data_IF_770194023768
#
_entry.id   IF_770194023768
#
_cell.length_a   1.000
_cell.length_b   1.000
_cell.length_c   1.000
_cell.angle_alpha   90.00
_cell.angle_beta   90.00
_cell.angle_gamma   90.00
#
_symmetry.space_group_name_H-M   'P 1'
#
loop_
_entity.id
_entity.type
_entity.pdbx_description
1 polymer ?
#
# COMPACT_ATOMS: atom_id res chain seq x y z
N UNK A 1 -4.06 -0.57 -37.96
CA UNK A 1 -3.79 -0.01 -36.55
C UNK A 1 -3.02 -0.82 -36.33
N UNK A 2 -1.79 -1.64 -36.13
CA UNK A 2 -0.90 -1.95 -35.61
C UNK A 2 -1.32 -1.88 -33.75
N UNK A 3 -1.45 -3.41 -33.41
CA UNK A 3 -1.98 -3.30 -32.52
C UNK A 3 -0.53 -3.62 -31.82
N UNK A 4 -0.01 -3.03 -30.82
CA UNK A 4 1.07 -3.60 -30.05
C UNK A 4 0.50 -4.02 -28.80
N UNK A 5 0.86 -5.25 -29.37
CA UNK A 5 1.17 -6.70 -28.66
C UNK A 5 2.07 -6.24 -27.37
N UNK A 6 1.24 -6.06 -26.11
CA UNK A 6 1.72 -5.85 -24.65
C UNK A 6 2.95 -7.32 -24.07
N UNK A 7 4.17 -6.59 -23.89
CA UNK A 7 5.03 -7.46 -23.55
C UNK A 7 4.21 -8.52 -22.16
N UNK A 8 4.63 -9.70 -22.14
CA UNK A 8 4.47 -10.33 -20.72
C UNK A 8 5.68 -10.43 -20.44
N UNK A 9 5.41 -10.00 -18.55
CA UNK A 9 6.06 -9.24 -17.81
C UNK A 9 5.82 -10.69 -16.28
N UNK A 10 6.47 -10.56 -15.38
CA UNK A 10 6.49 -11.50 -14.21
C UNK A 10 6.38 -10.29 -13.08
N UNK A 11 4.71 -10.44 -12.40
CA UNK A 11 4.71 -9.57 -11.65
C UNK A 11 5.22 -9.91 -10.05
N UNK A 12 6.15 -9.44 -8.88
CA UNK A 12 5.79 -9.54 -7.35
C UNK A 12 4.94 -9.20 -6.41
N UNK A 13 4.11 -9.60 -5.90
CA UNK A 13 3.55 -8.85 -4.32
C UNK A 13 4.22 -8.86 -3.51
N UNK A 14 4.98 -8.71 -2.71
CA UNK A 14 5.53 -8.84 -1.36
C UNK A 14 4.56 -8.57 -0.18
N UNK A 15 5.07 -9.40 0.33
CA UNK A 15 3.85 -8.80 1.77
C UNK A 15 5.25 -9.08 2.99
N UNK A 16 5.22 -8.03 3.77
CA UNK A 16 5.90 -7.63 4.83
C UNK A 16 5.40 -7.69 5.90
N UNK A 17 5.76 -8.52 7.13
CA UNK A 17 5.75 -8.31 8.82
C UNK A 17 6.20 -6.78 9.04
N UNK A 18 5.37 -5.71 9.40
CA UNK A 18 6.03 -4.41 9.68
C UNK A 18 6.06 -3.87 10.99
N UNK A 19 7.72 -4.02 11.37
CA UNK A 19 7.77 -3.71 12.71
C UNK A 19 7.66 -2.15 12.87
N UNK A 20 8.11 -1.48 14.33
CA UNK A 20 7.98 -0.08 14.58
C UNK A 20 9.32 0.28 14.40
N UNK A 21 10.35 -0.32 14.11
CA UNK A 21 11.69 -0.11 13.27
C UNK A 21 12.12 0.44 11.90
N UNK A 22 11.88 1.71 11.71
CA UNK A 22 11.89 1.77 10.46
C UNK A 22 13.15 1.09 9.48
N UNK A 23 13.99 1.05 9.98
CA UNK A 23 15.48 0.83 9.66
C UNK A 23 15.30 -0.74 9.00
N UNK A 24 14.81 -1.97 9.99
CA UNK A 24 14.35 -2.83 9.62
C UNK A 24 13.55 -3.27 8.44
N UNK A 25 12.63 -2.58 8.65
CA UNK A 25 11.25 -2.65 7.66
C UNK A 25 11.99 -2.20 5.99
N UNK A 26 12.87 -0.84 6.05
CA UNK A 26 13.18 -0.66 4.90
C UNK A 26 14.27 -2.06 4.64
N UNK A 27 15.40 -2.11 5.23
CA UNK A 27 16.28 -3.68 4.84
C UNK A 27 15.30 -4.84 4.84
N UNK A 28 13.88 -5.10 5.54
CA UNK A 28 13.26 -5.85 5.11
C UNK A 28 12.31 -6.28 4.05
N UNK A 29 12.20 -4.80 3.52
CA UNK A 29 11.51 -4.56 1.90
C UNK A 29 13.05 -4.93 0.62
N UNK A 30 13.83 -4.35 1.29
CA UNK A 30 15.02 -4.53 0.54
C UNK A 30 15.03 -5.36 -0.22
N UNK A 31 15.70 -6.74 0.85
CA UNK A 31 16.08 -8.24 0.79
C UNK A 31 14.86 -8.50 -0.58
N UNK A 32 13.65 -8.78 0.26
CA UNK A 32 12.50 -9.21 -0.52
C UNK A 32 12.20 -8.82 -1.97
N UNK A 33 12.33 -7.28 -2.24
CA UNK A 33 12.72 -6.70 -3.62
C UNK A 33 14.02 -7.35 -4.57
N UNK A 34 15.31 -7.72 -3.98
CA UNK A 34 16.16 -8.43 -4.75
C UNK A 34 15.57 -9.68 -4.50
N UNK A 35 15.30 -10.82 -3.76
CA UNK A 35 14.88 -11.72 -3.72
C UNK A 35 13.90 -11.75 -5.14
N UNK A 36 12.81 -11.00 -5.36
CA UNK A 36 12.12 -11.06 -6.40
C UNK A 36 12.64 -10.41 -7.76
N UNK A 37 13.41 -9.59 -7.71
CA UNK A 37 14.18 -9.60 -9.20
C UNK A 37 14.82 -10.76 -9.27
N UNK A 38 15.88 -11.70 -8.44
CA UNK A 38 16.35 -12.93 -8.95
C UNK A 38 15.48 -14.48 -9.55
N UNK A 39 14.12 -13.86 -8.70
CA UNK A 39 13.31 -14.78 -9.27
C UNK A 39 12.40 -14.43 -10.42
N UNK A 40 13.42 -13.36 -11.62
CA UNK A 40 12.52 -13.05 -12.39
C UNK A 40 11.77 -11.72 -12.84
N UNK A 41 11.51 -11.41 -11.56
CA UNK A 41 9.97 -10.13 -11.50
C UNK A 41 10.94 -8.84 -12.24
N UNK A 42 9.93 -8.22 -13.12
CA UNK A 42 9.93 -6.94 -13.94
C UNK A 42 9.12 -5.99 -13.58
N UNK A 43 8.31 -6.25 -12.19
CA UNK A 43 7.50 -4.98 -11.21
C UNK A 43 7.50 -5.82 -10.50
N UNK A 44 7.70 -4.94 -8.83
CA UNK A 44 8.04 -5.41 -7.58
C UNK A 44 6.75 -4.42 -6.99
N UNK A 45 5.74 -4.76 -5.99
CA UNK A 45 4.94 -4.05 -5.48
C UNK A 45 5.19 -4.50 -3.64
N UNK A 46 5.62 -3.82 -3.12
CA UNK A 46 5.63 -3.62 -1.61
C UNK A 46 3.98 -2.87 -0.96
N UNK A 47 3.51 -3.71 0.08
CA UNK A 47 2.61 -3.55 0.64
C UNK A 47 2.30 -1.66 1.70
N UNK A 48 0.34 -1.51 1.35
CA UNK A 48 0.69 -0.52 2.15
C UNK A 48 0.90 -0.32 3.76
N UNK A 49 2.20 1.58 3.84
CA UNK A 49 2.98 1.43 5.24
C UNK A 49 3.95 0.37 5.53
N UNK A 50 4.36 -0.23 4.40
CA UNK A 50 5.40 -0.67 5.12
C UNK A 50 6.54 -0.43 4.95
N UNK A 51 6.67 0.90 5.31
CA UNK A 51 7.45 1.35 6.39
C UNK A 51 7.54 1.66 7.87
N UNK A 52 6.42 2.00 7.93
CA UNK A 52 6.00 1.92 9.39
C UNK A 52 4.64 1.43 10.21
N UNK A 53 4.68 1.02 11.70
CA UNK A 53 3.04 0.22 11.72
C UNK A 53 2.02 1.48 11.53
N UNK A 54 0.93 1.23 11.31
CA UNK A 54 -0.23 1.43 10.31
C UNK A 54 -1.34 1.78 11.60
N UNK A 55 -1.11 3.28 11.37
CA UNK A 55 -2.42 3.78 12.82
C UNK A 55 -2.62 5.24 12.98
N UNK A 56 -3.32 5.82 13.22
CA UNK A 56 -3.43 7.22 13.11
C UNK A 56 -1.93 8.00 14.29
N UNK A 57 -2.28 7.34 15.01
CA UNK A 57 -0.73 7.62 15.88
C UNK A 57 0.43 7.70 15.92
N UNK A 58 0.85 6.82 14.48
CA UNK A 58 2.42 6.70 13.78
C UNK A 58 2.25 8.07 12.79
N UNK A 59 1.14 7.64 11.60
CA UNK A 59 1.14 8.52 10.97
C UNK A 59 2.31 9.49 10.88
N UNK A 60 1.69 10.84 11.91
CA UNK A 60 2.85 12.13 11.91
C UNK A 60 3.92 11.66 12.28
N UNK A 61 4.43 10.59 13.03
CA UNK A 61 6.02 10.59 13.73
C UNK A 61 6.56 9.85 12.56
N UNK A 62 6.39 9.22 12.07
CA UNK A 62 6.74 8.35 10.66
C UNK A 62 6.63 9.13 9.12
N UNK A 63 5.97 9.93 8.79
CA UNK A 63 5.64 10.49 8.08
C UNK A 63 6.94 11.72 7.35
N UNK A 64 7.16 11.43 6.25
CA UNK A 64 8.33 12.06 5.69
C UNK A 64 8.18 13.20 4.37
N UNK A 65 9.00 13.90 4.25
CA UNK A 65 8.77 14.96 3.35
C UNK A 65 9.37 14.21 1.98
N UNK A 66 8.63 14.54 0.59
CA UNK A 66 8.58 14.35 -0.28
C UNK A 66 10.20 14.47 -0.92
N UNK A 67 10.59 15.40 -0.33
CA UNK A 67 11.98 16.49 -1.08
C UNK A 67 13.11 15.14 -0.23
N UNK A 68 13.01 14.74 0.90
CA UNK A 68 14.31 14.04 1.40
C UNK A 68 13.99 13.07 2.53
N UNK A 69 13.46 12.20 1.85
CA UNK A 69 12.58 10.94 2.90
C UNK A 69 13.47 9.51 2.55
N UNK A 70 14.23 8.77 3.89
CA UNK A 70 14.95 8.18 4.21
C UNK A 70 14.35 6.60 3.26
N UNK A 71 13.00 6.42 2.95
CA UNK A 71 12.27 5.75 2.65
C UNK A 71 12.38 5.89 0.94
N UNK A 72 12.14 7.30 0.44
CA UNK A 72 12.35 7.61 -0.64
C UNK A 72 13.41 7.15 -1.52
N UNK A 73 14.51 7.22 -0.81
CA UNK A 73 16.35 6.99 -1.13
C UNK A 73 16.26 5.54 -1.13
N UNK A 74 15.64 5.06 -0.14
CA UNK A 74 15.95 3.20 -0.02
C UNK A 74 15.14 3.14 -1.59
N UNK A 75 13.74 2.90 -1.70
CA UNK A 75 13.26 2.67 -2.48
C UNK A 75 14.13 3.07 -4.11
N UNK A 76 14.57 4.35 -4.45
CA UNK A 76 15.01 4.63 -5.49
C UNK A 76 16.23 3.35 -5.83
N UNK A 77 17.10 3.46 -4.71
CA UNK A 77 17.72 2.47 -4.49
C UNK A 77 17.75 0.95 -4.76
N UNK A 78 16.71 0.59 -4.25
CA UNK A 78 16.07 -1.17 -4.06
C UNK A 78 15.95 -0.77 -5.51
N UNK A 79 15.08 -0.36 -6.66
CA UNK A 79 14.80 -0.52 -7.48
C UNK A 79 15.95 -0.24 -8.93
N UNK A 80 16.58 0.83 -8.26
CA UNK A 80 18.13 0.61 -9.31
C UNK A 80 19.14 -0.79 -8.91
N UNK A 81 19.06 -1.17 -8.00
CA UNK A 81 19.69 -2.40 -7.61
C UNK A 81 19.30 -3.45 -7.97
N UNK A 82 17.84 -3.88 -7.98
CA UNK A 82 17.04 -5.04 -8.42
C UNK A 82 17.14 -5.20 -9.98
N UNK A 83 17.29 -3.54 -10.62
CA UNK A 83 16.57 -3.52 -11.88
C UNK A 83 15.13 -3.35 -12.61
N UNK A 84 14.40 -3.44 -11.33
CA UNK A 84 12.98 -3.35 -11.69
C UNK A 84 12.63 -2.44 -11.84
N UNK A 85 10.91 -2.16 -12.38
CA UNK A 85 9.85 -0.99 -11.53
C UNK A 85 9.30 -1.65 -10.37
N UNK A 86 9.77 -0.64 -9.25
CA UNK A 86 9.08 -0.55 -8.06
C UNK A 86 8.39 0.29 -7.78
N UNK A 87 7.07 -0.35 -7.14
CA UNK A 87 6.11 0.45 -6.86
C UNK A 87 5.88 0.24 -5.39
N UNK A 88 6.29 1.11 -4.55
CA UNK A 88 7.10 1.38 -3.32
C UNK A 88 5.59 1.38 -2.15
N UNK A 89 4.66 0.40 -2.47
CA UNK A 89 3.59 0.16 -1.27
C UNK A 89 2.75 1.35 -1.17
N UNK A 90 2.97 1.95 0.17
CA UNK A 90 2.67 3.42 0.52
C UNK A 90 3.52 3.82 1.60
N UNK A 91 3.49 5.01 1.78
CA UNK A 91 4.26 5.52 3.25
C UNK A 91 3.61 6.78 4.12
N UNK A 92 2.93 7.17 5.01
CA UNK A 92 2.84 8.46 5.35
C UNK A 92 4.00 9.46 4.74
N UNK A 93 3.17 10.25 4.17
CA UNK A 93 3.75 11.50 3.47
C UNK A 93 3.57 12.86 4.50
N UNK A 94 4.70 13.85 4.69
CA UNK A 94 4.33 15.49 5.21
C UNK A 94 4.34 15.94 4.07
N UNK A 95 3.20 16.96 3.47
CA UNK A 95 3.20 17.97 2.41
C UNK A 95 4.21 18.85 3.48
N UNK A 96 5.64 19.39 3.15
CA UNK A 96 6.25 20.82 3.31
C UNK A 96 5.44 22.13 3.24
N UNK A 97 4.91 22.72 2.55
CA UNK A 97 3.98 23.65 2.28
C UNK A 97 2.87 23.72 3.06
N UNK A 98 2.20 22.69 3.49
CA UNK A 98 0.83 22.97 4.34
C UNK A 98 1.04 22.29 5.81
N UNK A 99 1.83 20.90 6.10
CA UNK A 99 1.97 19.99 7.21
C UNK A 99 0.99 18.88 7.32
N UNK A 100 0.36 18.92 6.11
CA UNK A 100 -0.43 18.15 5.69
C UNK A 100 -0.22 16.91 5.54
N UNK A 101 -1.04 15.50 5.89
CA UNK A 101 -0.67 14.12 5.99
C UNK A 101 -1.04 13.84 4.86
N UNK A 102 -0.49 12.52 4.12
CA UNK A 102 -1.30 11.49 3.26
C UNK A 102 -0.45 10.73 3.23
N UNK A 103 -1.36 9.33 2.70
CA UNK A 103 -0.59 7.86 2.55
C UNK A 103 -0.66 8.25 1.30
N UNK A 104 0.52 7.83 0.87
CA UNK A 104 1.27 8.54 -0.68
C UNK A 104 2.33 7.32 -1.13
N UNK A 105 1.98 6.71 -2.87
CA UNK A 105 2.39 5.31 -3.23
C UNK A 105 3.02 5.98 -4.03
N UNK A 106 4.44 5.60 -4.24
CA UNK A 106 5.66 6.21 -4.93
C UNK A 106 5.90 5.08 -5.90
N UNK A 107 6.24 5.30 -7.25
CA UNK A 107 6.60 4.10 -8.23
C UNK A 107 8.12 4.74 -8.94
N UNK A 108 8.81 4.04 -9.27
CA UNK A 108 10.42 3.79 -9.64
C UNK A 108 10.56 2.96 -10.75
N UNK A 109 11.24 3.60 -11.46
CA UNK A 109 11.90 3.41 -12.69
C UNK A 109 12.94 2.08 -12.33
N UNK A 110 13.49 1.27 -13.33
CA UNK A 110 14.88 0.69 -13.31
C UNK A 110 16.35 1.39 -12.85
N UNK A 111 15.84 2.61 -12.97
CA UNK A 111 17.14 3.73 -13.23
C UNK A 111 16.88 4.37 -11.60
N UNK A 112 16.13 3.84 -10.79
CA UNK A 112 15.60 4.51 -9.38
C UNK A 112 14.91 5.75 -9.75
N UNK A 113 14.66 6.52 -11.01
CA UNK A 113 14.14 7.83 -10.80
C UNK A 113 12.44 7.58 -10.45
N UNK A 114 11.59 8.08 -9.90
CA UNK A 114 10.47 8.31 -9.50
C UNK A 114 9.86 8.70 -10.29
N UNK A 115 8.88 8.05 -11.46
CA UNK A 115 8.10 7.96 -12.60
C UNK A 115 6.49 8.38 -11.95
N UNK A 116 6.16 7.96 -10.92
CA UNK A 116 4.64 8.42 -10.55
C UNK A 116 4.90 8.70 -9.16
N UNK A 117 3.96 9.37 -8.28
CA UNK A 117 3.53 9.70 -6.81
C UNK A 117 2.06 9.37 -6.77
N UNK A 118 1.03 8.86 -5.90
CA UNK A 118 -0.23 8.75 -6.02
C UNK A 118 -0.47 8.76 -4.52
N UNK A 119 -1.68 9.71 -3.93
CA UNK A 119 -1.83 9.55 -2.34
C UNK A 119 -3.75 9.43 -2.67
N UNK A 120 -3.68 8.12 -1.75
CA UNK A 120 -5.10 7.80 -1.11
C UNK A 120 -5.98 8.40 -1.74
N UNK A 121 -6.65 8.37 -2.65
CA UNK A 121 -7.80 9.19 -2.58
C UNK A 121 -9.25 9.16 -1.99
N UNK A 122 -9.81 7.78 -1.63
CA UNK A 122 -10.55 7.20 -0.80
C UNK A 122 -10.16 7.21 0.52
N UNK A 123 -9.83 7.74 1.38
CA UNK A 123 -9.65 7.55 3.32
C UNK A 123 -10.71 6.67 3.49
N UNK A 124 -9.66 5.40 4.55
CA UNK A 124 -10.82 4.62 5.11
C UNK A 124 -12.08 5.44 5.63
N UNK A 125 -12.93 5.04 5.93
CA UNK A 125 -14.10 5.45 6.88
C UNK A 125 -15.03 5.11 6.91
N UNK A 126 -15.21 4.03 7.91
CA UNK A 126 -16.62 2.87 8.62
C UNK A 126 -17.34 3.76 9.24
N UNK A 127 -18.05 4.45 9.56
CA UNK A 127 -19.30 5.02 10.14
C UNK A 127 -20.39 4.18 9.93
N UNK A 128 -21.27 3.38 10.38
CA UNK A 128 -22.38 2.87 10.26
C UNK A 128 -22.81 3.25 11.77
N UNK A 129 -24.49 4.12 11.27
CA UNK A 129 -24.59 4.64 12.38
C UNK A 129 -26.18 3.66 12.63
N UNK A 130 -26.37 3.41 13.48
CA UNK A 130 -26.99 2.71 14.67
C UNK A 130 -26.84 1.16 13.96
N UNK A 131 -26.34 0.85 13.10
CA UNK A 131 -25.91 -1.09 13.10
C UNK A 131 -24.96 -1.53 13.04
N UNK A 132 -24.83 -2.53 13.95
CA UNK A 132 -23.42 -3.12 13.79
C UNK A 132 -21.95 -3.00 13.89
N UNK A 133 -21.99 -2.98 15.56
CA UNK A 133 -20.22 -2.26 15.67
C UNK A 133 -19.70 -3.70 15.27
N UNK A 134 -18.65 -3.22 13.87
CA UNK A 134 -17.55 -4.42 13.63
C UNK A 134 -16.73 -4.89 15.21
N UNK A 135 -17.34 -5.34 16.11
CA UNK A 135 -16.42 -6.18 17.09
C UNK A 135 -15.72 -7.32 16.37
N UNK A 136 -14.31 -7.00 15.66
CA UNK A 136 -13.08 -7.62 15.58
C UNK A 136 -12.47 -8.26 17.18
N UNK A 137 -13.13 -9.46 17.34
CA UNK A 137 -12.62 -9.85 18.40
C UNK A 137 -10.85 -10.99 17.98
N UNK A 138 -9.89 -9.70 18.41
CA UNK A 138 -8.85 -10.42 18.65
C UNK A 138 -8.79 -11.61 19.71
N UNK A 139 -8.57 -12.90 19.32
CA UNK A 139 -8.17 -13.29 20.93
C UNK A 139 -6.33 -13.57 20.31
N UNK A 140 -5.64 -12.55 20.94
CA UNK A 140 -4.24 -13.15 21.27
C UNK A 140 -4.27 -14.59 22.69
N UNK A 141 -4.25 -15.29 21.73
CA UNK A 141 -4.01 -16.32 22.68
C UNK A 141 -2.37 -16.77 22.93
N UNK A 142 -2.07 -15.98 24.23
CA UNK A 142 -0.33 -16.38 24.35
C UNK A 142 -0.48 -17.72 25.68
N UNK A 143 -0.11 -18.39 25.12
CA UNK A 143 -0.25 -20.03 25.44
C UNK A 143 0.85 -20.28 26.42
N UNK A 144 0.39 -19.20 27.94
CA UNK A 144 0.61 -19.79 28.51
C UNK A 144 0.28 -20.73 29.65
N UNK A 145 0.79 -22.31 30.16
CA UNK A 145 0.98 -23.19 31.10
C UNK A 145 0.38 -22.89 32.25
N UNK A 146 -0.76 -22.31 32.50
CA UNK A 146 -1.25 -22.23 34.09
C UNK A 146 -2.62 -21.78 33.77
N UNK A 147 -3.83 -22.34 34.01
CA UNK A 147 -5.43 -22.49 34.02
C UNK A 147 -5.73 -20.94 35.11
N UNK A 148 -6.08 -19.98 34.66
CA UNK A 148 -7.58 -19.52 35.28
C UNK A 148 -7.70 -17.74 34.80
N UNK A 149 -8.72 -18.13 34.32
CA UNK A 149 -9.39 -17.19 33.37
C UNK A 149 -9.08 -15.39 34.26
N UNK A 150 -8.07 -14.41 32.90
CA UNK A 150 -8.43 -13.08 33.20
C UNK A 150 -8.62 -12.57 31.70
N UNK A 151 -9.35 -12.71 30.62
CA UNK A 151 -9.43 -12.45 29.15
C UNK A 151 -9.52 -10.71 29.48
N UNK A 152 -8.26 -10.13 28.98
CA UNK A 152 -8.22 -8.79 28.96
C UNK A 152 -8.42 -8.34 27.29
N UNK A 153 -9.84 -8.27 27.32
CA UNK A 153 -10.36 -7.29 26.01
C UNK A 153 -9.67 -6.19 26.04
N UNK A 154 -9.14 -6.15 24.71
CA UNK A 154 -8.53 -4.53 24.57
C UNK A 154 -9.55 -4.04 23.49
N UNK A 155 -10.15 -3.28 24.12
CA UNK A 155 -11.08 -2.12 23.07
C UNK A 155 -10.14 -1.27 22.01
N UNK A 156 -10.11 -1.80 20.84
CA UNK A 156 -10.15 -1.16 19.89
C UNK A 156 -11.05 0.37 19.63
N UNK A 157 -10.66 1.51 19.98
CA UNK A 157 -11.62 2.49 19.45
C UNK A 157 -11.38 2.30 17.88
N UNK A 158 -12.11 3.25 17.54
CA UNK A 158 -12.83 3.46 16.25
C UNK A 158 -11.66 4.17 14.79
N UNK A 159 -11.39 3.19 13.63
CA UNK A 159 -10.24 4.09 13.29
C UNK A 159 -10.94 4.84 12.14
N UNK A 160 -10.60 5.74 12.26
CA UNK A 160 -10.69 7.14 10.86
C UNK A 160 -9.38 7.45 10.74
N UNK A 161 -9.03 6.96 8.98
CA UNK A 161 -7.99 8.07 8.71
C UNK A 161 -8.06 9.63 8.17
N UNK A 162 -9.30 9.65 7.80
CA UNK A 162 -9.71 10.88 8.03
C UNK A 162 -9.33 11.82 9.08
N UNK A 163 -9.34 11.67 10.52
CA UNK A 163 -8.80 12.53 11.25
C UNK A 163 -7.30 12.81 11.40
N UNK A 164 -6.70 12.39 10.37
CA UNK A 164 -5.16 12.74 10.42
C UNK A 164 -4.90 12.58 9.20
N UNK A 165 -5.20 11.96 8.34
CA UNK A 165 -4.66 12.12 6.73
C UNK A 165 -5.26 12.82 6.03
N UNK A 166 -4.82 13.56 4.57
CA UNK A 166 -6.05 14.21 3.81
C UNK A 166 -5.65 13.39 2.43
N UNK A 167 -7.18 13.30 1.88
CA UNK A 167 -6.89 12.65 0.54
C UNK A 167 -6.54 13.08 -0.43
N UNK A 168 -5.73 12.62 -1.48
CA UNK A 168 -5.79 12.63 -2.71
C UNK A 168 -6.32 13.38 -3.26
N UNK A 169 -6.06 13.78 -4.57
CA UNK A 169 -6.86 14.45 -5.76
C UNK A 169 -6.88 14.24 -7.63
N UNK A 170 -6.15 12.82 -7.51
CA UNK A 170 -5.41 13.13 -8.48
C UNK A 170 -5.40 11.26 -9.06
N UNK A 171 -5.95 10.95 -10.29
CA UNK A 171 -5.50 9.31 -11.07
C UNK A 171 -4.52 9.45 -10.91
N UNK A 172 -3.46 8.46 -10.77
CA UNK A 172 -2.68 8.07 -11.15
C UNK A 172 -1.90 6.70 -12.02
N UNK A 173 -1.98 6.59 -13.18
CA UNK A 173 -0.87 5.68 -13.69
C UNK A 173 0.51 5.82 -14.13
N UNK A 174 1.17 5.09 -13.93
CA UNK A 174 2.40 4.68 -14.57
C UNK A 174 3.08 3.81 -15.82
N UNK A 175 3.79 4.75 -16.62
CA UNK A 175 3.48 3.65 -18.43
C UNK A 175 5.37 2.88 -18.35
N UNK A 176 4.99 2.03 -18.97
CA UNK A 176 5.88 1.01 -18.71
C UNK A 176 6.09 0.33 -20.23
N UNK A 177 7.08 -0.12 -20.57
CA UNK A 177 7.52 -1.48 -21.85
C UNK A 177 6.21 -2.02 -21.85
N UNK A 178 5.73 -3.05 -20.34
CA UNK A 178 4.84 -3.57 -20.56
C UNK A 178 3.11 -3.51 -20.84
N UNK A 179 3.29 -2.05 -20.42
CA UNK A 179 1.91 -1.31 -21.21
C UNK A 179 1.77 -0.21 -19.67
N UNK A 180 0.67 0.43 -19.69
CA UNK A 180 0.02 1.39 -18.60
C UNK A 180 -0.53 0.71 -17.48
N UNK A 181 -0.29 0.53 -16.03
CA UNK A 181 -0.48 0.59 -15.05
C UNK A 181 -1.41 1.59 -14.17
N UNK A 182 -2.47 1.61 -13.51
CA UNK A 182 -3.02 2.34 -12.86
C UNK A 182 -2.80 2.07 -11.34
N UNK A 183 -2.51 3.15 -10.54
CA UNK A 183 -2.61 3.05 -9.37
C UNK A 183 -3.55 3.56 -8.45
N UNK A 184 -3.67 2.63 -7.02
CA UNK A 184 -4.75 3.08 -6.35
C UNK A 184 -3.87 2.36 -4.84
N UNK A 185 -4.37 2.97 -3.76
CA UNK A 185 -4.45 2.60 -2.51
C UNK A 185 -5.15 2.00 -1.55
N UNK A 186 -5.50 0.68 -1.58
CA UNK A 186 -6.12 -0.25 -0.08
C UNK A 186 -7.72 0.15 -0.74
N UNK A 187 -8.36 1.11 0.22
CA UNK A 187 -9.89 1.40 0.41
C UNK A 187 -10.05 1.79 -1.01
N UNK A 188 -9.20 2.35 -2.05
CA UNK A 188 -9.33 2.88 -3.29
C UNK A 188 -10.11 1.65 -4.17
N UNK A 189 -9.96 0.80 -4.01
CA UNK A 189 -10.35 -0.57 -4.57
C UNK A 189 -12.10 -1.13 -4.80
N UNK A 190 -12.73 -0.40 -3.60
CA UNK A 190 -14.46 -0.17 -3.07
C UNK A 190 -14.58 0.73 -4.39
N UNK A 191 -14.25 1.57 -5.21
CA UNK A 191 -14.53 2.39 -5.99
C UNK A 191 -14.63 2.45 -7.46
N UNK A 192 -15.15 1.67 -8.16
CA UNK A 192 -14.88 1.17 -9.74
C UNK A 192 -14.97 2.28 -10.49
N UNK A 193 -15.02 3.48 -10.44
CA UNK A 193 -15.41 4.66 -11.11
C UNK A 193 -13.62 5.04 -10.96
N UNK A 194 -12.55 4.67 -10.10
CA UNK A 194 -11.23 4.51 -10.53
C UNK A 194 -10.71 3.50 -11.69
N UNK A 195 -11.16 2.53 -11.49
CA UNK A 195 -10.57 1.07 -12.36
C UNK A 195 -11.10 1.99 -13.72
N UNK A 196 -12.44 2.17 -13.96
CA UNK A 196 -13.14 2.32 -15.30
C UNK A 196 -12.23 3.67 -16.02
N UNK A 197 -12.10 4.60 -14.98
CA UNK A 197 -10.72 5.71 -15.96
C UNK A 197 -9.72 5.21 -16.15
N UNK A 198 -9.53 4.31 -15.34
CA UNK A 198 -7.56 3.67 -15.80
C UNK A 198 -8.52 3.58 -17.09
N UNK A 199 -8.66 1.93 -17.23
CA UNK A 199 -8.95 1.31 -18.52
C UNK A 199 -9.72 2.48 -19.36
N UNK A 200 -10.11 3.90 -19.48
CA UNK A 200 -10.31 4.70 -20.40
C UNK A 200 -9.00 5.32 -20.94
N UNK A 201 -8.21 4.98 -20.09
CA UNK A 201 -6.79 5.71 -20.39
C UNK A 201 -5.79 4.72 -21.02
N UNK A 202 -6.37 2.99 -21.34
CA UNK A 202 -5.34 1.93 -21.57
C UNK A 202 -4.64 1.62 -20.69
N UNK A 203 -5.06 1.63 -19.25
CA UNK A 203 -4.51 0.85 -18.42
C UNK A 203 -5.01 -0.76 -18.60
N UNK A 204 -3.37 -1.37 -18.38
CA UNK A 204 -3.80 -2.73 -18.52
C UNK A 204 -3.49 -3.54 -17.46
N UNK A 205 -3.70 -3.04 -16.69
CA UNK A 205 -3.83 -3.34 -15.23
C UNK A 205 -4.30 -2.22 -14.00
N UNK A 206 -4.39 -2.34 -13.05
CA UNK A 206 -4.56 -1.82 -11.67
C UNK A 206 -3.92 -2.40 -10.32
N UNK A 207 -2.85 -1.60 -9.96
CA UNK A 207 -2.50 -2.25 -8.49
C UNK A 207 -2.70 -1.55 -7.19
N UNK A 208 -3.36 -2.14 -6.26
CA UNK A 208 -3.86 -1.71 -5.05
C UNK A 208 -2.87 -2.38 -3.68
N UNK A 209 -1.83 -1.72 -3.42
CA UNK A 209 -1.48 -1.56 -2.34
C UNK A 209 -2.52 -1.67 -1.11
N UNK A 210 -2.06 -2.54 -0.07
CA UNK A 210 -2.73 -2.69 0.97
C UNK A 210 -2.93 -3.41 2.11
N UNK A 211 -3.31 -2.88 3.01
CA UNK A 211 -2.73 -3.07 4.75
C UNK A 211 -4.07 -3.72 5.49
N UNK A 212 -4.70 -4.83 4.65
CA UNK A 212 -5.98 -5.34 4.87
C UNK A 212 -6.04 -6.27 6.58
N UNK A 213 -6.26 -5.98 7.88
CA UNK A 213 -6.85 -6.57 9.07
C UNK A 213 -7.09 -8.23 8.41
N UNK A 214 -6.41 -9.23 9.12
CA UNK A 214 -6.98 -10.93 9.08
C UNK A 214 -8.24 -11.00 8.65
N UNK A 215 -9.36 -10.37 9.55
CA UNK A 215 -10.67 -10.28 9.53
C UNK A 215 -11.56 -9.86 8.38
N UNK A 216 -11.27 -8.98 7.94
CA UNK A 216 -12.30 -8.23 6.58
C UNK A 216 -11.11 -8.84 5.07
N UNK A 217 -10.37 -9.46 5.27
CA UNK A 217 -9.69 -9.95 3.88
C UNK A 217 -10.43 -11.49 3.18
N UNK A 218 -11.19 -12.21 3.81
CA UNK A 218 -11.50 -13.48 3.32
C UNK A 218 -12.78 -12.88 2.64
N UNK A 219 -13.50 -12.28 2.93
CA UNK A 219 -15.08 -11.54 2.80
C UNK A 219 -15.06 -10.65 1.17
N UNK A 220 -14.23 -9.87 1.49
CA UNK A 220 -14.43 -8.82 0.44
C UNK A 220 -13.04 -9.07 -0.90
N UNK A 221 -12.14 -9.37 -0.16
CA UNK A 221 -10.38 -9.16 -1.10
C UNK A 221 -11.04 -9.48 -2.66
N UNK A 222 -11.07 -10.85 -2.48
CA UNK A 222 -10.96 -11.87 -3.47
C UNK A 222 -12.19 -11.22 -4.49
N UNK A 223 -13.31 -10.96 -4.21
CA UNK A 223 -14.49 -10.93 -4.52
C UNK A 223 -14.18 -9.52 -5.35
N UNK A 224 -13.68 -8.03 -4.72
CA UNK A 224 -13.16 -7.01 -5.12
C UNK A 224 -12.34 -6.97 -6.63
N UNK A 225 -11.02 -7.51 -6.27
CA UNK A 225 -9.85 -7.77 -6.92
C UNK A 225 -10.81 -8.25 -8.12
N UNK A 226 -11.80 -9.17 -8.18
CA UNK A 226 -12.28 -10.00 -9.65
C UNK A 226 -13.32 -9.12 -10.11
N UNK A 227 -14.29 -8.67 -9.47
CA UNK A 227 -14.79 -7.50 -10.19
C UNK A 227 -14.16 -5.95 -10.70
N UNK A 228 -12.82 -5.87 -10.35
CA UNK A 228 -11.73 -4.91 -10.52
C UNK A 228 -11.63 -5.03 -12.04
N UNK A 229 -11.46 -6.61 -12.43
CA UNK A 229 -10.17 -7.33 -13.76
C UNK A 229 -11.18 -6.99 -14.84
#
# INVERSE_FOLDING_TARGET
MIQEAFLSFKLALVQLSVSANKEENLENAHQLVVEAARNGANVVVLPECFNSPYGTKFFPEYAECMSDGPSLRALSDMAKEAQVYLIGGSIPEREESTGKLYNTCTVYDRQGIMIAMHRKIHLYDVDIPGKIQFQVRYRECTFDRIGMDSCFCLRQKHYQENEILSPGNSLTHVNTEYGKIGIGICYDVRFPELATIAARKGCIAMIYPGAFPLVTGPLYWELLQRSSS
#
